data_IF_690820486971
#
_entry.id   IF_690820486971
#
_cell.length_a   1.000
_cell.length_b   1.000
_cell.length_c   1.000
_cell.angle_alpha   90.00
_cell.angle_beta   90.00
_cell.angle_gamma   90.00
#
_symmetry.space_group_name_H-M   'P 1'
#
loop_
_entity.id
_entity.type
_entity.pdbx_description
1 polymer ?
#
# COMPACT_ATOMS: atom_id res chain seq x y z
N UNK A 1 -2.76 1.62 -26.45
CA UNK A 1 -3.80 2.20 -26.27
C UNK A 1 -4.34 1.89 -24.56
N UNK A 2 -4.53 2.39 -23.90
CA UNK A 2 -4.96 1.66 -22.24
C UNK A 2 -6.77 1.85 -22.83
N UNK A 3 -7.26 0.52 -22.16
CA UNK A 3 -8.91 0.48 -21.91
C UNK A 3 -9.65 1.30 -20.93
N UNK A 4 -10.56 1.57 -20.34
CA UNK A 4 -11.28 2.12 -19.74
C UNK A 4 -11.05 1.84 -18.17
N UNK A 5 -10.95 0.34 -18.43
CA UNK A 5 -10.80 -1.06 -17.07
C UNK A 5 -9.59 -0.83 -16.71
N UNK A 6 -8.26 -0.82 -17.89
CA UNK A 6 -7.36 -0.37 -17.57
C UNK A 6 -6.74 0.55 -16.28
N UNK A 7 -7.21 1.50 -16.94
CA UNK A 7 -6.96 3.14 -16.65
C UNK A 7 -7.58 2.97 -15.03
N UNK A 8 -8.78 2.85 -14.99
CA UNK A 8 -9.56 2.53 -13.68
C UNK A 8 -8.48 1.26 -12.69
N UNK A 9 -7.86 0.59 -12.85
CA UNK A 9 -7.20 -0.06 -12.64
C UNK A 9 -5.95 0.11 -11.93
N UNK A 10 -5.09 0.90 -12.86
CA UNK A 10 -4.17 1.74 -12.75
C UNK A 10 -4.35 2.92 -11.64
N UNK A 11 -5.31 3.33 -11.69
CA UNK A 11 -6.07 4.56 -10.84
C UNK A 11 -6.10 4.34 -9.19
N UNK A 12 -6.94 2.74 -9.17
CA UNK A 12 -6.72 2.25 -7.84
C UNK A 12 -5.51 1.99 -7.33
N UNK A 13 -5.11 1.46 -8.05
CA UNK A 13 -3.58 0.94 -7.40
C UNK A 13 -2.45 2.44 -7.28
N UNK A 14 -2.22 3.25 -8.25
CA UNK A 14 -1.49 4.34 -8.23
C UNK A 14 -1.97 5.03 -6.81
N UNK A 15 -3.10 5.59 -6.60
CA UNK A 15 -3.68 6.98 -6.19
C UNK A 15 -4.49 6.10 -5.01
N UNK A 16 -5.64 5.81 -5.56
CA UNK A 16 -6.53 5.10 -4.62
C UNK A 16 -5.82 4.69 -3.40
N UNK A 17 -5.95 3.26 -3.70
CA UNK A 17 -5.11 2.73 -2.76
C UNK A 17 -3.91 2.91 -1.68
N UNK A 18 -3.32 3.96 -2.51
CA UNK A 18 -1.83 4.78 -1.72
C UNK A 18 -2.71 5.89 -0.27
N UNK A 19 -3.95 5.96 -0.74
CA UNK A 19 -4.61 6.84 0.34
C UNK A 19 -4.93 6.17 1.13
N UNK A 20 -5.94 4.64 0.61
CA UNK A 20 -6.38 4.06 1.56
C UNK A 20 -5.36 3.52 2.92
N UNK A 21 -4.42 3.23 2.24
CA UNK A 21 -2.83 2.60 3.16
C UNK A 21 -2.72 3.78 3.73
N UNK A 22 -2.27 4.66 3.69
CA UNK A 22 -1.98 5.84 4.44
C UNK A 22 -2.61 6.18 5.86
N UNK A 23 -3.99 5.86 5.43
CA UNK A 23 -5.37 6.62 6.23
C UNK A 23 -5.67 5.41 7.10
N UNK A 24 -5.62 3.62 6.64
CA UNK A 24 -5.34 3.35 7.51
C UNK A 24 -4.18 2.91 8.57
N UNK A 25 -2.81 2.67 7.97
CA UNK A 25 -2.42 2.52 8.66
C UNK A 25 -1.38 4.03 10.10
N UNK A 26 -2.61 4.92 9.76
CA UNK A 26 -2.21 6.03 10.83
C UNK A 26 -3.25 5.79 12.02
N UNK A 27 -3.88 4.53 12.19
CA UNK A 27 -5.10 4.20 13.11
C UNK A 27 -4.65 2.98 13.74
N UNK A 28 -3.32 2.72 14.04
CA UNK A 28 -2.28 1.98 14.84
C UNK A 28 -2.34 2.81 15.97
N UNK A 29 -2.59 1.81 16.90
CA UNK A 29 -2.67 2.41 18.43
C UNK A 29 -1.01 3.10 18.56
N UNK A 30 -0.34 2.60 18.07
CA UNK A 30 1.21 2.72 18.15
C UNK A 30 1.48 3.97 17.94
N UNK A 31 0.95 4.52 16.75
CA UNK A 31 0.94 5.87 16.28
C UNK A 31 0.56 6.94 16.93
N UNK A 32 -0.83 6.75 17.67
CA UNK A 32 -1.85 7.75 18.30
C UNK A 32 -1.16 7.42 19.65
N UNK A 33 -0.25 6.81 20.46
CA UNK A 33 0.77 7.49 21.82
C UNK A 33 2.38 7.45 21.48
N UNK A 34 2.74 7.42 20.05
CA UNK A 34 4.04 7.71 19.64
C UNK A 34 4.22 8.92 18.44
N UNK A 35 3.23 9.90 18.75
CA UNK A 35 3.28 10.91 17.65
C UNK A 35 4.54 11.76 18.21
N UNK A 36 5.44 11.84 17.20
CA UNK A 36 6.89 13.10 17.87
C UNK A 36 8.15 12.01 17.93
N UNK A 37 7.85 10.75 17.65
CA UNK A 37 8.76 9.61 17.00
C UNK A 37 8.73 9.78 16.20
N UNK A 38 9.21 9.84 14.65
CA UNK A 38 8.92 9.88 13.73
C UNK A 38 9.87 9.34 12.66
N UNK A 39 10.32 8.51 11.98
CA UNK A 39 11.06 8.25 10.63
C UNK A 39 10.33 8.91 9.64
N UNK A 40 11.68 9.25 8.62
CA UNK A 40 11.36 9.31 7.45
C UNK A 40 10.44 8.82 6.58
N UNK A 41 10.54 7.42 7.06
CA UNK A 41 9.30 6.36 5.92
C UNK A 41 8.15 6.48 6.42
N UNK A 42 7.74 6.93 8.28
CA UNK A 42 6.72 6.79 8.27
C UNK A 42 6.34 7.57 8.29
N UNK A 43 6.74 9.42 7.90
CA UNK A 43 5.82 10.56 7.19
C UNK A 43 5.78 9.74 5.82
N UNK A 44 6.49 9.47 5.25
CA UNK A 44 6.62 9.25 3.95
C UNK A 44 4.85 8.59 3.99
N UNK A 45 4.98 7.32 4.44
CA UNK A 45 4.11 6.80 4.27
C UNK A 45 2.63 7.32 4.58
N UNK A 46 2.42 7.93 5.66
CA UNK A 46 1.17 9.11 6.36
C UNK A 46 0.92 10.16 5.57
N UNK A 47 2.04 10.99 5.00
CA UNK A 47 1.76 11.80 3.71
C UNK A 47 0.23 12.26 3.54
N UNK A 48 -0.61 11.16 2.88
CA UNK A 48 -1.37 11.62 2.47
C UNK A 48 -2.71 10.93 3.41
N UNK A 49 -2.23 10.47 4.38
CA UNK A 49 -3.34 10.10 5.45
C UNK A 49 -4.70 11.37 5.81
N UNK A 50 -4.32 12.60 5.71
CA UNK A 50 -5.00 13.37 5.89
C UNK A 50 -5.76 13.94 4.19
N UNK A 51 -7.09 13.85 4.36
CA UNK A 51 -7.79 13.99 3.09
C UNK A 51 -8.73 14.25 3.18
N UNK A 52 -9.53 14.68 2.16
CA UNK A 52 -11.53 14.68 2.32
C UNK A 52 -12.11 13.95 2.35
N UNK A 53 -12.54 13.59 3.20
CA UNK A 53 -13.51 11.79 3.66
C UNK A 53 -14.79 12.13 2.08
N UNK A 54 -15.13 12.94 1.71
CA UNK A 54 -16.59 12.94 1.19
C UNK A 54 -15.54 12.69 -0.57
N UNK A 55 -15.07 13.53 -0.56
CA UNK A 55 -14.69 13.60 -2.03
C UNK A 55 -14.27 12.28 -2.26
N UNK A 56 -12.93 11.78 -1.13
CA UNK A 56 -12.49 10.68 -1.57
C UNK A 56 -13.10 9.31 -1.83
N UNK A 57 -14.30 9.15 -0.69
CA UNK A 57 -15.26 8.05 -0.38
C UNK A 57 -15.87 8.40 -2.19
N UNK A 58 -16.24 9.19 -2.55
CA UNK A 58 -17.11 9.26 -3.62
C UNK A 58 -16.35 8.82 -5.08
N UNK A 59 -15.11 8.84 -5.48
CA UNK A 59 -14.11 8.57 -6.02
C UNK A 59 -13.81 6.97 -5.52
N UNK A 60 -13.50 6.85 -4.68
CA UNK A 60 -13.22 5.49 -4.37
C UNK A 60 -14.59 4.58 -4.63
N UNK A 61 -15.65 4.65 -4.19
CA UNK A 61 -17.03 4.25 -4.76
C UNK A 61 -17.86 3.74 -6.30
N UNK A 62 -16.69 4.82 -7.18
CA UNK A 62 -17.19 4.40 -8.40
C UNK A 62 -15.96 3.78 -9.18
N UNK A 63 -14.78 3.18 -8.40
CA UNK A 63 -13.75 2.32 -8.60
C UNK A 63 -13.83 1.22 -7.59
N UNK A 64 -15.16 0.67 -6.70
CA UNK A 64 -15.06 0.28 -5.99
C UNK A 64 -13.92 -1.20 -6.33
N UNK A 65 -14.80 -1.71 -7.15
CA UNK A 65 -14.34 -3.31 -7.92
C UNK A 65 -12.38 -3.18 -7.99
N UNK A 66 -12.17 -2.60 -8.61
CA UNK A 66 -11.13 -2.36 -8.58
C UNK A 66 -9.98 -2.05 -7.59
N UNK A 67 -10.69 -1.14 -6.80
CA UNK A 67 -10.03 -0.75 -5.38
C UNK A 67 -10.26 -1.90 -4.12
N UNK A 68 -11.09 -2.55 -4.64
CA UNK A 68 -11.63 -3.25 -3.36
C UNK A 68 -10.40 -4.63 -3.67
N UNK A 69 -10.45 -5.19 -5.10
CA UNK A 69 -9.60 -6.02 -5.34
C UNK A 69 -7.98 -5.63 -5.20
N UNK A 70 -7.47 -4.41 -5.31
CA UNK A 70 -6.15 -4.16 -4.94
C UNK A 70 -5.89 -4.38 -3.21
N UNK A 71 -6.75 -3.82 -2.80
CA UNK A 71 -6.64 -3.97 -1.29
C UNK A 71 -6.87 -5.22 -0.54
N UNK A 72 -8.06 -5.86 -1.20
CA UNK A 72 -7.35 -7.74 -0.70
C UNK A 72 -6.56 -8.31 -1.07
N UNK A 73 -5.49 -7.85 -2.41
CA UNK A 73 -4.37 -8.38 -2.81
C UNK A 73 -3.12 -7.73 -1.95
N UNK A 74 -3.06 -6.46 -1.43
CA UNK A 74 -2.08 -6.16 -0.30
C UNK A 74 -2.26 -6.91 1.19
N UNK A 75 -3.58 -7.25 1.47
CA UNK A 75 -4.36 -7.60 2.52
C UNK A 75 -3.36 -9.05 2.84
N UNK A 76 -3.26 -9.76 1.53
CA UNK A 76 -3.05 -10.98 1.63
C UNK A 76 -1.30 -11.17 1.50
N UNK A 77 -0.99 -9.81 0.43
CA UNK A 77 0.18 -9.93 0.60
C UNK A 77 1.42 -9.46 2.41
N UNK A 78 0.63 -8.81 2.90
CA UNK A 78 1.14 -8.42 4.08
C UNK A 78 0.55 -9.99 4.93
N UNK A 79 -0.53 -10.72 4.93
CA UNK A 79 -0.24 -11.91 5.56
C UNK A 79 0.56 -13.01 5.65
N UNK A 80 1.46 -13.00 4.29
CA UNK A 80 2.60 -13.74 4.74
C UNK A 80 3.61 -12.80 5.21
N UNK A 81 3.79 -11.52 5.34
CA UNK A 81 4.96 -11.22 6.72
C UNK A 81 4.54 -11.57 7.85
N UNK A 82 3.19 -11.52 8.21
CA UNK A 82 2.63 -11.34 9.04
C UNK A 82 2.84 -13.13 9.89
N UNK A 83 2.84 -14.09 9.07
CA UNK A 83 2.90 -15.31 9.05
C UNK A 83 4.34 -15.44 9.40
N UNK A 84 5.28 -15.23 8.47
CA UNK A 84 6.45 -15.29 8.74
C UNK A 84 7.28 -15.02 10.30
N UNK A 85 6.95 -13.98 10.91
CA UNK A 85 7.12 -13.25 11.51
C UNK A 85 6.61 -14.03 13.10
N UNK A 86 4.84 -14.38 13.07
CA UNK A 86 4.94 -15.15 13.91
C UNK A 86 5.54 -16.63 14.25
N UNK A 87 6.09 -17.39 12.83
CA UNK A 87 6.61 -18.25 12.71
C UNK A 87 8.22 -18.11 13.22
N UNK A 88 8.50 -17.29 13.43
CA UNK A 88 9.80 -16.65 13.03
C UNK A 88 11.01 -17.41 12.58
N UNK A 89 10.03 -17.33 11.02
CA UNK A 89 10.56 -18.24 9.51
C UNK A 89 11.81 -16.87 8.83
N UNK A 90 12.93 -17.08 9.48
CA UNK A 90 13.76 -15.85 8.87
C UNK A 90 13.87 -16.07 7.87
N UNK A 91 14.18 -17.64 6.82
CA UNK A 91 14.12 -17.58 5.62
C UNK A 91 13.10 -16.96 5.03
N UNK A 92 11.95 -17.22 5.41
CA UNK A 92 10.85 -16.90 4.72
C UNK A 92 10.70 -15.16 4.29
N UNK A 93 10.95 -15.09 5.52
CA UNK A 93 11.28 -13.72 5.41
C UNK A 93 11.79 -12.74 4.72
N UNK A 94 13.16 -13.20 4.82
CA UNK A 94 14.03 -12.66 4.05
C UNK A 94 13.66 -13.13 2.61
N UNK A 95 13.06 -14.06 2.22
CA UNK A 95 12.50 -13.96 0.96
C UNK A 95 11.79 -13.59 0.34
N UNK A 96 10.81 -13.34 1.00
CA UNK A 96 9.26 -12.55 0.83
C UNK A 96 9.95 -11.00 0.72
N UNK A 97 11.23 -9.87 1.72
CA UNK A 97 11.56 -8.94 1.24
C UNK A 97 12.48 -8.80 0.57
N UNK A 98 13.45 -10.16 0.02
CA UNK A 98 14.15 -10.17 -1.32
C UNK A 98 13.26 -10.15 -3.18
N UNK A 99 12.31 -10.47 -2.84
CA UNK A 99 11.09 -10.95 -3.95
C UNK A 99 10.42 -8.69 -4.26
N UNK A 100 10.17 -7.96 -3.18
CA UNK A 100 9.66 -6.86 -3.34
C UNK A 100 11.01 -5.95 -3.73
N UNK A 101 11.89 -6.27 -3.10
CA UNK A 101 12.89 -5.66 -3.34
C UNK A 101 13.31 -5.71 -5.22
N UNK A 102 13.52 -6.78 -5.19
CA UNK A 102 13.72 -7.24 -6.49
C UNK A 102 12.92 -6.56 -7.91
N UNK A 103 11.40 -6.97 -7.46
CA UNK A 103 10.69 -5.91 -7.87
C UNK A 103 10.56 -4.53 -8.32
N UNK A 104 10.88 -3.91 -7.17
CA UNK A 104 10.67 -2.09 -6.97
C UNK A 104 12.48 -2.06 -8.12
N UNK A 105 13.12 -2.93 -8.32
CA UNK A 105 14.35 -2.56 -8.59
C UNK A 105 14.12 -2.83 -10.36
N UNK A 106 13.63 -3.96 -10.54
CA UNK A 106 13.07 -4.07 -12.10
C UNK A 106 12.03 -2.81 -12.78
N UNK A 107 10.90 -2.30 -11.64
CA UNK A 107 9.90 -1.34 -12.04
C UNK A 107 10.81 -0.17 -12.32
N UNK A 108 11.93 0.00 -11.20
CA UNK A 108 12.91 1.71 -11.45
C UNK A 108 13.52 1.47 -12.81
N UNK A 109 14.29 0.43 -13.03
CA UNK A 109 15.03 0.36 -14.69
C UNK A 109 13.83 0.48 -15.31
N UNK A 110 13.08 -0.05 -15.73
CA UNK A 110 11.56 0.11 -16.59
C UNK A 110 11.66 1.49 -16.83
N UNK A 111 11.27 2.33 -15.46
CA UNK A 111 10.98 3.40 -15.25
C UNK A 111 12.06 4.72 -15.63
N UNK A 112 13.15 4.11 -15.76
CA UNK A 112 14.70 4.73 -16.54
C UNK A 112 14.70 5.06 -17.74
N UNK A 113 13.97 4.02 -18.35
CA UNK A 113 13.86 4.20 -20.07
C UNK A 113 12.82 4.80 -20.90
#
# INVERSE_FOLDING_TARGET
>A
MTSAAEHDRVIAFTSQLAHVVSNAYVKSPTAQVHHGFSAGSYRDLTRVAHLNPQMWSELMIDDANALAFEIDHLIESLGAYSRALKDRDKRYLENLLAEGDRIKRALDDEASH
#
